data_IF_320581929524
#
_entry.id   IF_320581929524
#
_cell.length_a   1.000
_cell.length_b   1.000
_cell.length_c   1.000
_cell.angle_alpha   90.00
_cell.angle_beta   90.00
_cell.angle_gamma   90.00
#
_symmetry.space_group_name_H-M   'P 1'
#
loop_
_entity.id
_entity.type
_entity.pdbx_description
1 polymer ?
#
# COMPACT_ATOMS: atom_id res chain seq x y z
N UNK A 1 48.97 -62.09 0.17
CA UNK A 1 49.55 -61.57 -1.12
C UNK A 1 48.94 -62.07 -2.03
N UNK A 2 48.67 -60.59 -3.02
CA UNK A 2 47.84 -60.65 -4.38
C UNK A 2 46.74 -60.81 -4.27
N UNK A 3 45.99 -60.04 -5.15
CA UNK A 3 45.78 -58.44 -5.90
C UNK A 3 44.73 -58.66 -6.62
N UNK A 4 44.16 -57.10 -7.19
CA UNK A 4 42.97 -56.77 -8.13
C UNK A 4 42.07 -57.21 -7.89
N UNK A 5 40.38 -56.25 -8.39
CA UNK A 5 41.03 -54.57 -9.65
C UNK A 5 39.50 -54.88 -9.90
N UNK A 6 38.87 -53.62 -9.52
CA UNK A 6 37.45 -52.96 -10.60
C UNK A 6 36.88 -53.74 -11.32
N UNK A 7 35.27 -52.93 -11.15
CA UNK A 7 34.96 -51.56 -11.55
C UNK A 7 33.26 -51.60 -11.65
N UNK A 8 32.59 -50.55 -11.35
CA UNK A 8 31.48 -49.24 -11.50
C UNK A 8 30.16 -49.49 -11.89
N UNK A 9 29.30 -48.67 -11.66
CA UNK A 9 28.10 -47.83 -11.91
C UNK A 9 27.02 -48.52 -10.74
N UNK A 10 25.77 -47.62 -10.15
CA UNK A 10 25.56 -46.39 -10.74
C UNK A 10 25.21 -45.77 -9.48
N UNK A 11 25.34 -44.01 -9.74
CA UNK A 11 24.19 -43.11 -8.68
C UNK A 11 22.87 -43.93 -8.03
N UNK A 12 23.02 -43.71 -6.57
CA UNK A 12 21.54 -43.28 -6.33
C UNK A 12 21.58 -41.93 -6.26
N UNK A 13 20.98 -41.42 -6.29
CA UNK A 13 20.33 -39.92 -5.68
C UNK A 13 20.74 -39.90 -4.09
N UNK A 14 21.01 -38.94 -3.07
CA UNK A 14 21.23 -38.17 -2.19
C UNK A 14 19.18 -38.25 -1.86
N UNK A 15 18.69 -39.12 -1.68
CA UNK A 15 17.33 -38.80 -0.65
C UNK A 15 17.82 -37.70 0.04
N UNK A 16 17.57 -36.86 -0.25
CA UNK A 16 17.61 -35.40 0.94
C UNK A 16 15.84 -35.72 2.10
N UNK A 17 15.99 -35.99 3.23
CA UNK A 17 14.58 -36.26 3.74
C UNK A 17 14.19 -34.54 4.34
N UNK A 18 13.69 -33.89 2.82
CA UNK A 18 12.72 -33.02 3.00
C UNK A 18 11.48 -33.55 2.67
N UNK A 19 10.67 -33.99 3.63
CA UNK A 19 9.47 -33.83 4.18
C UNK A 19 9.58 -32.63 5.40
N UNK A 20 8.66 -32.29 5.43
CA UNK A 20 7.20 -31.70 4.92
C UNK A 20 6.69 -30.74 4.32
N UNK A 21 5.51 -31.10 3.22
CA UNK A 21 4.43 -30.44 2.36
C UNK A 21 3.09 -30.33 3.87
N UNK A 22 2.52 -29.70 4.14
CA UNK A 22 1.31 -29.22 4.88
C UNK A 22 1.35 -28.59 6.45
N UNK A 23 1.55 -27.19 6.54
CA UNK A 23 0.26 -26.67 7.03
C UNK A 23 0.25 -25.40 5.74
N UNK A 24 -0.81 -25.28 5.24
CA UNK A 24 -1.59 -24.00 4.86
C UNK A 24 -2.11 -23.82 6.39
N UNK A 25 -1.58 -23.06 7.46
CA UNK A 25 -2.21 -22.28 8.52
C UNK A 25 -2.70 -20.97 8.34
N UNK A 26 -4.06 -21.38 7.70
CA UNK A 26 -5.27 -21.00 8.29
C UNK A 26 -4.72 -20.05 9.63
N UNK A 27 -4.89 -18.59 9.36
CA UNK A 27 -5.34 -17.93 10.17
C UNK A 27 -5.98 -16.79 9.08
N UNK A 28 -6.91 -17.04 8.46
CA UNK A 28 -7.72 -15.90 7.88
C UNK A 28 -8.68 -15.90 8.52
N UNK A 29 -8.61 -15.56 10.06
CA UNK A 29 -10.05 -15.40 10.35
C UNK A 29 -10.84 -14.10 9.61
N UNK A 30 -11.43 -14.78 8.75
CA UNK A 30 -12.49 -14.26 8.13
C UNK A 30 -13.57 -13.88 9.57
N UNK A 31 -12.64 -12.71 9.84
CA UNK A 31 -13.93 -12.33 11.08
C UNK A 31 -15.55 -12.05 10.31
N UNK A 32 -16.17 -12.57 10.45
CA UNK A 32 -17.53 -12.00 10.09
C UNK A 32 -18.06 -10.64 10.31
N UNK A 33 -17.85 -10.01 9.35
CA UNK A 33 -18.66 -8.88 8.65
C UNK A 33 -19.49 -8.85 7.76
N UNK A 34 -20.54 -9.53 8.04
CA UNK A 34 -21.94 -9.15 6.59
C UNK A 34 -21.85 -7.10 7.22
N UNK A 35 -21.18 -7.28 6.17
CA UNK A 35 -21.12 -5.42 6.24
C UNK A 35 -20.12 -5.35 5.42
N UNK A 36 -20.95 -4.84 4.19
CA UNK A 36 -20.40 -4.23 2.86
C UNK A 36 -19.85 -3.54 3.31
N UNK A 37 -18.88 -3.20 3.72
CA UNK A 37 -17.87 -1.71 4.15
C UNK A 37 -16.90 -1.30 3.15
N UNK A 38 -16.89 -0.57 2.15
CA UNK A 38 -15.63 0.11 0.98
C UNK A 38 -14.90 1.27 1.96
N UNK A 39 -13.64 1.25 1.60
CA UNK A 39 -13.01 2.31 1.38
C UNK A 39 -13.58 3.73 0.72
N UNK A 40 -12.90 4.61 0.85
CA UNK A 40 -12.52 5.76 0.04
C UNK A 40 -11.82 5.72 -1.42
N UNK A 41 -11.89 6.13 -2.56
CA UNK A 41 -11.04 5.78 -3.59
C UNK A 41 -11.14 7.01 -4.42
N UNK A 42 -9.73 7.39 -4.95
CA UNK A 42 -9.90 8.29 -6.09
C UNK A 42 -10.01 7.86 -7.46
N UNK A 43 -10.56 8.95 -8.33
CA UNK A 43 -11.08 8.06 -9.43
C UNK A 43 -9.88 7.70 -10.33
N UNK A 44 -9.72 6.50 -10.58
CA UNK A 44 -8.43 5.84 -11.07
C UNK A 44 -7.74 5.32 -10.44
N UNK A 45 -7.93 5.25 -8.96
CA UNK A 45 -7.58 4.48 -7.93
C UNK A 45 -5.93 5.37 -7.58
N UNK A 46 -5.38 4.52 -6.68
CA UNK A 46 -4.22 5.32 -5.56
C UNK A 46 -3.16 5.64 -6.60
N UNK A 47 -2.60 4.75 -7.63
CA UNK A 47 -1.18 5.07 -8.57
C UNK A 47 -2.09 6.81 -9.79
N UNK A 48 -3.55 6.89 -10.14
CA UNK A 48 -3.80 8.04 -10.79
C UNK A 48 -3.81 9.11 -9.51
N UNK A 49 -3.69 8.86 -8.59
CA UNK A 49 -4.31 9.78 -7.34
C UNK A 49 -2.61 10.58 -7.42
N UNK A 50 -1.49 9.36 -7.05
CA UNK A 50 0.35 9.79 -6.93
C UNK A 50 0.88 10.95 -7.88
N UNK A 51 0.39 9.97 -9.18
CA UNK A 51 0.71 10.37 -10.81
C UNK A 51 -0.40 12.07 -10.73
N UNK A 52 -1.13 12.28 -10.41
CA UNK A 52 -1.50 13.88 -10.06
C UNK A 52 -0.67 14.60 -9.05
N UNK A 53 -0.39 14.08 -7.86
CA UNK A 53 0.30 15.00 -6.82
C UNK A 53 2.20 14.76 -7.12
N UNK A 54 2.52 14.19 -7.57
CA UNK A 54 3.99 13.95 -7.51
C UNK A 54 4.77 14.86 -7.99
N UNK A 55 3.82 15.12 -9.95
CA UNK A 55 4.22 15.96 -11.09
C UNK A 55 3.29 17.95 -10.52
N UNK A 56 3.00 17.88 -9.77
CA UNK A 56 2.51 19.30 -8.85
C UNK A 56 3.22 19.38 -8.49
N UNK A 57 3.72 18.53 -6.70
CA UNK A 57 4.58 19.20 -5.78
C UNK A 57 5.66 19.61 -6.20
N UNK A 58 6.31 18.56 -7.01
CA UNK A 58 8.08 19.12 -7.90
C UNK A 58 7.80 20.08 -8.31
N UNK A 59 7.00 20.77 -9.25
CA UNK A 59 6.92 22.02 -9.89
C UNK A 59 7.03 23.19 -9.15
N UNK A 60 6.30 22.89 -7.97
CA UNK A 60 5.16 24.28 -7.21
C UNK A 60 6.95 24.53 -5.93
N UNK A 61 7.56 23.24 -5.31
CA UNK A 61 8.72 23.80 -4.29
C UNK A 61 9.78 22.27 -4.49
N UNK A 62 10.74 23.17 -3.86
CA UNK A 62 12.07 22.29 -4.18
C UNK A 62 12.22 21.54 -2.78
N UNK A 63 12.12 19.80 -2.71
CA UNK A 63 12.10 19.48 -1.29
C UNK A 63 13.41 18.57 -1.15
N UNK A 64 13.75 17.71 -0.01
CA UNK A 64 14.71 16.93 0.13
C UNK A 64 13.88 15.44 -0.14
N UNK A 65 15.10 13.91 -0.66
CA UNK A 65 14.46 13.51 -0.51
C UNK A 65 13.91 13.23 0.91
N UNK A 66 12.86 11.99 0.84
CA UNK A 66 11.93 11.60 2.60
C UNK A 66 10.44 10.79 1.99
N UNK A 67 9.81 10.80 2.98
CA UNK A 67 8.40 10.10 3.10
C UNK A 67 7.87 11.20 3.86
N UNK A 68 6.61 11.09 4.09
CA UNK A 68 5.76 12.06 4.58
C UNK A 68 4.16 10.97 4.60
N UNK A 69 4.05 11.39 5.80
CA UNK A 69 2.23 11.09 5.90
C UNK A 69 1.16 12.06 6.12
N UNK A 70 0.16 11.71 5.05
CA UNK A 70 -1.03 12.59 5.14
C UNK A 70 -2.29 11.88 5.57
N UNK A 71 -2.99 12.58 6.35
CA UNK A 71 -4.41 12.12 6.60
C UNK A 71 -5.45 13.25 6.47
N UNK A 72 -6.48 12.81 5.44
CA UNK A 72 -7.58 13.88 5.40
C UNK A 72 -8.71 13.10 5.32
N UNK A 73 -9.92 13.42 5.64
CA UNK A 73 -11.26 13.33 5.26
C UNK A 73 -12.18 13.07 3.69
N UNK A 74 -12.48 12.28 3.36
CA UNK A 74 -13.51 11.86 1.92
C UNK A 74 -14.94 12.42 2.86
N UNK A 75 -15.49 13.27 2.62
CA UNK A 75 -16.83 13.35 2.71
C UNK A 75 -17.98 12.34 1.71
N UNK A 76 -18.74 12.47 2.31
CA UNK A 76 -20.10 11.64 1.26
C UNK A 76 -19.99 12.39 0.27
N UNK A 77 -20.08 13.60 -0.31
CA UNK A 77 -20.06 13.99 -1.45
C UNK A 77 -18.85 13.91 -2.26
N UNK A 78 -17.98 13.52 -1.63
CA UNK A 78 -16.54 12.88 -2.38
C UNK A 78 -15.57 13.95 -2.17
N UNK A 79 -16.09 15.03 -1.99
CA UNK A 79 -15.09 16.34 -1.51
C UNK A 79 -13.86 15.76 -0.12
N UNK A 80 -12.84 16.64 -0.35
CA UNK A 80 -12.01 16.63 0.67
C UNK A 80 -11.92 17.60 1.43
N UNK A 81 -11.65 17.54 2.75
CA UNK A 81 -11.71 18.53 4.13
C UNK A 81 -10.18 17.32 5.29
N UNK A 82 -10.09 18.63 5.73
CA UNK A 82 -9.18 17.89 7.16
C UNK A 82 -7.98 17.30 6.64
N UNK A 83 -7.13 18.17 5.99
CA UNK A 83 -6.01 17.97 5.69
C UNK A 83 -5.18 18.38 6.33
N UNK A 84 -4.08 16.94 6.92
CA UNK A 84 -3.39 17.25 8.05
C UNK A 84 -1.93 16.28 7.34
N UNK A 85 -0.91 17.05 7.76
CA UNK A 85 0.57 16.21 7.76
C UNK A 85 1.00 15.41 9.33
N UNK A 86 0.69 13.97 9.31
CA UNK A 86 1.13 13.88 10.87
C UNK A 86 2.71 13.61 11.04
N UNK A 87 3.64 13.42 9.50
CA UNK A 87 5.04 13.57 9.71
C UNK A 87 5.12 13.51 8.64
N UNK A 88 6.37 14.76 8.64
CA UNK A 88 6.03 15.58 7.70
C UNK A 88 8.00 15.91 6.64
N UNK A 89 8.21 16.40 5.53
CA UNK A 89 10.36 16.89 5.47
C UNK A 89 9.73 17.82 5.40
N UNK A 90 9.75 18.81 5.67
CA UNK A 90 9.60 20.45 6.28
C UNK A 90 8.09 21.01 5.86
N UNK A 91 7.92 22.39 7.29
CA UNK A 91 6.60 23.02 7.35
C UNK A 91 6.41 23.49 5.28
N UNK A 92 6.91 24.22 4.69
CA UNK A 92 6.88 24.81 3.69
C UNK A 92 6.39 23.57 2.40
N UNK A 93 7.36 22.41 2.30
CA UNK A 93 7.06 21.50 1.54
C UNK A 93 5.42 20.83 2.23
N UNK A 94 5.09 20.37 3.27
CA UNK A 94 3.97 20.08 3.68
C UNK A 94 2.92 20.88 3.61
N UNK A 95 2.79 22.07 3.56
CA UNK A 95 1.93 23.33 3.46
C UNK A 95 1.95 22.79 1.94
N UNK A 96 2.49 23.06 1.01
CA UNK A 96 1.95 22.80 -0.70
C UNK A 96 1.59 21.84 -0.74
N UNK A 97 1.69 20.28 -0.08
CA UNK A 97 1.53 19.17 -0.16
C UNK A 97 -0.11 19.10 0.06
N UNK A 98 -0.41 19.58 1.18
CA UNK A 98 -1.89 19.81 1.65
C UNK A 98 -2.55 20.40 0.42
N UNK A 99 -2.20 21.78 0.50
CA UNK A 99 -2.96 22.60 -0.49
C UNK A 99 -2.87 21.83 -1.55
N UNK A 100 -2.25 20.90 -2.27
CA UNK A 100 -2.82 20.24 -3.41
C UNK A 100 -3.53 18.99 -2.85
N UNK A 101 -3.65 18.28 -2.18
CA UNK A 101 -4.43 17.07 -2.13
C UNK A 101 -6.05 17.70 -1.67
N UNK A 102 -6.11 19.06 -1.13
CA UNK A 102 -7.14 19.79 -0.59
C UNK A 102 -8.08 20.59 -2.24
N UNK A 103 -6.95 20.57 -3.10
CA UNK A 103 -7.24 20.74 -4.64
C UNK A 103 -7.74 19.44 -5.19
N UNK A 104 -8.30 18.11 -4.73
CA UNK A 104 -8.39 17.13 -5.57
C UNK A 104 -10.08 17.30 -5.73
N UNK A 105 -9.19 16.50 -6.93
CA UNK A 105 -11.07 16.45 -7.75
C UNK A 105 -12.11 15.37 -6.64
N UNK A 106 -13.08 15.22 -6.99
CA UNK A 106 -13.97 14.79 -6.27
C UNK A 106 -13.65 12.80 -6.04
N UNK A 107 -13.66 12.78 -4.85
CA UNK A 107 -13.29 10.83 -4.74
C UNK A 107 -14.47 9.94 -4.61
N UNK A 108 -14.63 8.86 -4.76
CA UNK A 108 -15.75 7.40 -4.88
C UNK A 108 -15.85 8.04 -2.86
N UNK A 109 -16.82 8.34 -2.56
CA UNK A 109 -16.54 8.08 -0.75
C UNK A 109 -16.70 7.03 -0.18
N UNK A 110 -16.45 6.11 0.88
CA UNK A 110 -16.64 5.17 1.60
C UNK A 110 -18.06 4.77 1.76
N UNK A 111 -18.19 3.47 1.51
CA UNK A 111 -19.65 3.18 1.45
C UNK A 111 -19.50 1.97 2.75
N UNK A 112 -20.80 2.26 2.95
CA UNK A 112 -21.30 1.32 4.30
C UNK A 112 -22.87 0.81 3.99
N UNK A 113 -22.89 -0.47 3.91
CA UNK A 113 -24.16 -0.77 3.58
C UNK A 113 -24.96 -0.17 2.56
N UNK A 114 -24.41 0.40 1.14
CA UNK A 114 -24.43 0.61 0.27
C UNK A 114 -25.25 2.75 0.06
N UNK A 115 -24.86 3.08 1.53
CA UNK A 115 -24.95 4.38 1.97
C UNK A 115 -23.60 5.06 1.89
N UNK A 116 -23.15 6.05 1.10
CA UNK A 116 -21.83 7.15 1.29
C UNK A 116 -21.63 7.78 2.84
N UNK A 117 -20.54 6.87 3.01
CA UNK A 117 -20.07 7.60 4.33
C UNK A 117 -19.24 8.17 4.21
N UNK A 118 -18.96 9.42 5.22
CA UNK A 118 -17.16 9.94 5.92
C UNK A 118 -16.68 9.07 5.96
N UNK A 119 -15.25 9.21 5.35
CA UNK A 119 -14.17 8.18 5.91
C UNK A 119 -12.58 9.04 5.99
N UNK A 120 -11.94 9.07 6.80
CA UNK A 120 -10.58 9.57 6.98
C UNK A 120 -9.59 8.47 6.07
N UNK A 121 -8.71 8.95 5.58
CA UNK A 121 -7.71 8.16 4.61
C UNK A 121 -6.45 8.32 4.92
N UNK A 122 -5.90 7.54 4.99
CA UNK A 122 -4.20 7.94 5.80
C UNK A 122 -3.68 7.25 4.27
N UNK A 123 -2.45 8.64 3.61
CA UNK A 123 -1.98 8.61 2.50
C UNK A 123 -0.17 8.46 2.93
N UNK A 124 0.41 7.61 2.88
CA UNK A 124 1.91 7.86 2.70
C UNK A 124 2.57 8.09 1.53
N UNK A 125 3.11 8.96 1.42
CA UNK A 125 3.72 9.63 0.43
C UNK A 125 5.47 9.22 0.60
N UNK A 126 5.44 9.45 -0.63
CA UNK A 126 7.68 8.86 -1.10
C UNK A 126 7.83 9.64 -1.80
N UNK A 127 8.83 11.31 -1.89
CA UNK A 127 9.63 11.97 -2.25
C UNK A 127 10.72 11.57 -2.29
N UNK A 128 11.39 11.10 -4.11
CA UNK A 128 12.86 10.99 -4.25
C UNK A 128 14.06 11.78 -4.75
#
# INVERSE_FOLDING_TARGET
MKKLATAFLSAFFAFSPGAQERVHDVLTTEEETNKKQKAPEYPGGLKAFLNSIHPKTQRAISYRPGSMLVTFMVNEDGSISEVETLEGISPKFDKKVREIIADSPKWIPGEEEGQPIKAYYKLPLHFN
#
